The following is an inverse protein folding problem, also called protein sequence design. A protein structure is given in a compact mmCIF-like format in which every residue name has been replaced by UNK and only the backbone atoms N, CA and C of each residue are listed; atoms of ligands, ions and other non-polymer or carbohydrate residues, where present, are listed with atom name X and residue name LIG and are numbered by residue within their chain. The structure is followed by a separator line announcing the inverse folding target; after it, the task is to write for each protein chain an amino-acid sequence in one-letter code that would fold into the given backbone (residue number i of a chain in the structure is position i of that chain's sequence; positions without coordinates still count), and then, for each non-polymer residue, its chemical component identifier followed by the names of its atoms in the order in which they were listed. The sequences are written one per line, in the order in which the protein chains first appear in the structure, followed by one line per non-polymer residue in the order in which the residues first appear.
data_IF_647189188790
#
_entry.id   IF_647189188790
#
_cell.length_a   1.000
_cell.length_b   1.000
_cell.length_c   1.000
_cell.angle_alpha   90.00
_cell.angle_beta   90.00
_cell.angle_gamma   90.00
#
_symmetry.space_group_name_H-M   'P 1'
#
loop_
_entity.id
_entity.type
_entity.pdbx_description
1 polymer ?
#
# COMPACT_ATOMS: atom_id res chain seq x y z
N UNK A 1 18.46 2.99 22.98
CA UNK A 1 17.05 2.56 23.07
C UNK A 1 16.18 3.15 22.38
N UNK A 2 16.35 3.32 20.88
CA UNK A 2 15.37 3.95 20.07
C UNK A 2 13.82 3.46 20.50
N UNK A 3 13.23 4.13 21.01
CA UNK A 3 11.26 4.23 20.80
C UNK A 3 11.15 4.82 19.27
N UNK A 4 11.36 3.74 18.18
CA UNK A 4 10.58 4.02 17.07
C UNK A 4 9.20 3.88 16.91
N UNK A 5 9.04 5.18 16.59
CA UNK A 5 7.99 5.60 16.24
C UNK A 5 6.79 4.80 15.30
N UNK A 6 6.67 3.43 15.82
CA UNK A 6 6.18 1.92 15.38
C UNK A 6 4.46 2.10 16.15
N UNK A 7 4.01 2.80 17.13
CA UNK A 7 3.11 2.99 17.86
C UNK A 7 1.99 2.64 16.37
N UNK A 8 1.68 3.27 15.46
CA UNK A 8 1.20 3.07 14.06
C UNK A 8 1.03 2.20 13.16
N UNK A 9 2.02 1.44 12.55
CA UNK A 9 2.47 0.35 11.44
C UNK A 9 2.46 -0.96 12.75
N UNK A 10 3.23 -1.33 13.84
CA UNK A 10 3.09 -2.43 14.25
C UNK A 10 1.58 -2.20 15.19
N UNK A 11 0.77 -1.85 15.32
CA UNK A 11 -0.39 -1.45 15.83
C UNK A 11 -1.58 -1.74 14.90
N UNK A 12 -1.60 -1.45 13.40
CA UNK A 12 -2.49 -1.78 12.39
C UNK A 12 -2.12 -3.05 11.87
N UNK A 13 -0.41 -3.69 11.39
CA UNK A 13 -0.11 -5.05 11.75
C UNK A 13 -0.32 -6.05 12.77
N UNK A 14 -0.42 -5.95 14.09
CA UNK A 14 -0.76 -6.78 14.98
C UNK A 14 -2.27 -6.91 15.17
N UNK A 15 -2.91 -5.83 14.42
CA UNK A 15 -4.58 -6.11 14.62
C UNK A 15 -4.73 -6.46 13.09
N UNK A 16 -4.55 -6.68 12.61
CA UNK A 16 -4.38 -7.65 11.25
C UNK A 16 -3.67 -8.69 11.17
N UNK A 17 -2.74 -9.22 12.02
CA UNK A 17 -2.63 -10.40 11.70
C UNK A 17 -2.89 -10.95 13.11
N UNK A 18 -3.72 -10.52 13.49
CA UNK A 18 -4.92 -11.09 15.02
C UNK A 18 -6.10 -11.37 14.22
N UNK A 19 -6.68 -10.42 13.33
CA UNK A 19 -7.28 -10.87 12.21
C UNK A 19 -7.31 -12.35 11.26
N UNK A 20 -6.27 -12.15 10.76
CA UNK A 20 -5.70 -13.31 9.87
C UNK A 20 -5.18 -14.77 10.61
N UNK A 21 -4.65 -14.50 12.41
CA UNK A 21 -4.62 -15.37 13.00
C UNK A 21 -6.06 -16.10 13.45
N UNK A 22 -7.19 -15.05 13.48
CA UNK A 22 -8.33 -15.73 14.06
C UNK A 22 -8.93 -17.28 13.51
N UNK A 23 -9.51 -17.98 14.40
CA UNK A 23 -10.06 -19.18 13.74
C UNK A 23 -11.11 -18.59 12.86
N UNK A 24 -11.94 -17.63 12.35
CA UNK A 24 -12.55 -17.58 11.41
C UNK A 24 -11.77 -17.22 10.43
N UNK A 25 -10.80 -16.66 10.43
CA UNK A 25 -10.18 -16.38 8.94
C UNK A 25 -9.36 -18.19 8.48
N UNK A 26 -9.18 -18.73 9.30
CA UNK A 26 -8.60 -20.27 9.49
C UNK A 26 -9.93 -21.12 9.14
N UNK A 27 -10.87 -20.89 9.14
CA UNK A 27 -11.80 -21.29 8.80
C UNK A 27 -12.56 -21.31 7.56
N UNK A 28 -12.42 -20.22 7.67
CA UNK A 28 -12.67 -19.23 5.63
C UNK A 28 -11.89 -19.85 5.19
N UNK A 29 -10.41 -20.23 5.15
CA UNK A 29 -9.25 -20.57 4.22
C UNK A 29 -9.32 -22.12 4.06
N UNK A 30 -9.59 -22.61 5.19
CA UNK A 30 -10.15 -24.57 5.28
C UNK A 30 -11.41 -24.86 4.34
N UNK A 31 -12.39 -24.10 4.49
CA UNK A 31 -13.57 -24.16 3.63
C UNK A 31 -13.11 -24.11 2.19
N UNK A 32 -12.55 -22.87 2.06
CA UNK A 32 -12.15 -22.68 0.80
C UNK A 32 -11.41 -23.55 -0.23
N UNK A 33 -10.53 -23.75 0.54
CA UNK A 33 -9.56 -24.66 0.26
C UNK A 33 -10.63 -26.61 -0.10
N UNK A 34 -11.49 -26.63 1.11
CA UNK A 34 -12.22 -27.72 1.02
C UNK A 34 -13.19 -27.30 -0.51
N UNK A 35 -13.62 -26.70 -0.64
CA UNK A 35 -14.63 -25.96 -1.75
C UNK A 35 -13.85 -25.96 -3.17
N UNK A 36 -12.50 -25.80 -2.46
CA UNK A 36 -11.86 -25.78 -4.19
C UNK A 36 -11.31 -27.63 -4.72
N UNK A 37 -11.16 -28.21 -3.70
CA UNK A 37 -10.92 -29.84 -3.93
C UNK A 37 -12.50 -30.58 -4.69
N UNK A 38 -13.37 -29.90 -3.64
CA UNK A 38 -14.84 -30.45 -4.24
C UNK A 38 -14.92 -30.17 -5.78
N UNK A 39 -14.89 -28.90 -6.34
CA UNK A 39 -15.04 -28.20 -7.65
C UNK A 39 -13.80 -29.08 -8.64
N UNK A 40 -12.76 -29.63 -7.65
CA UNK A 40 -11.86 -30.73 -8.52
C UNK A 40 -12.12 -31.78 -8.80
N UNK A 41 -13.27 -32.67 -7.42
CA UNK A 41 -13.53 -33.55 -7.68
C UNK A 41 -15.01 -33.62 -8.66
N UNK A 42 -15.36 -32.86 -9.10
CA UNK A 42 -16.75 -32.57 -9.37
C UNK A 42 -15.67 -32.87 -11.53
N UNK A 43 -14.83 -31.82 -11.27
CA UNK A 43 -14.43 -32.01 -12.56
C UNK A 43 -13.70 -33.50 -13.12
N UNK A 44 -13.10 -33.90 -12.48
CA UNK A 44 -12.67 -35.48 -12.65
C UNK A 44 -13.99 -36.40 -12.91
N UNK A 45 -15.31 -36.23 -12.52
CA UNK A 45 -15.73 -37.16 -12.38
C UNK A 45 -16.70 -36.78 -13.79
N UNK A 46 -16.35 -35.59 -14.27
CA UNK A 46 -17.02 -35.24 -16.08
C UNK A 46 -16.29 -35.58 -16.85
N UNK A 47 -15.20 -35.28 -16.46
CA UNK A 47 -13.97 -36.05 -17.46
C UNK A 47 -14.20 -37.36 -17.68
N UNK A 48 -14.40 -38.27 -16.19
CA UNK A 48 -14.65 -39.45 -16.83
C UNK A 48 -15.69 -40.20 -17.47
N UNK A 49 -16.56 -39.49 -17.51
CA UNK A 49 -18.21 -39.86 -17.90
C UNK A 49 -18.31 -39.59 -19.14
N UNK A 50 -17.12 -38.21 -19.64
CA UNK A 50 -16.99 -37.73 -21.37
C UNK A 50 -16.16 -38.55 -22.01
N UNK A 51 -14.94 -39.24 -21.33
CA UNK A 51 -14.28 -40.02 -21.69
C UNK A 51 -14.92 -41.66 -21.69
N UNK A 52 -15.97 -41.98 -21.25
CA UNK A 52 -16.19 -43.59 -21.26
C UNK A 52 -17.32 -43.29 -22.59
N UNK A 53 -18.07 -42.30 -22.65
CA UNK A 53 -18.77 -41.68 -23.83
C UNK A 53 -18.15 -41.36 -25.56
N UNK A 54 -16.88 -41.65 -25.35
CA UNK A 54 -16.23 -41.47 -26.79
C UNK A 54 -15.55 -42.28 -26.84
N UNK A 55 -15.27 -43.36 -26.33
CA UNK A 55 -14.73 -44.73 -26.61
C UNK A 55 -15.70 -45.85 -26.89
N UNK A 56 -15.63 -46.34 -28.04
CA UNK A 56 -16.60 -47.55 -28.10
C UNK A 56 -15.83 -49.02 -27.48
N UNK A 57 -15.76 -48.97 -26.17
CA UNK A 57 -15.35 -50.00 -25.31
C UNK A 57 -14.48 -49.93 -24.19
N UNK A 58 -15.22 -50.94 -23.36
CA UNK A 58 -14.27 -50.31 -21.66
C UNK A 58 -13.09 -50.25 -21.64
N UNK A 59 -12.59 -49.48 -21.80
CA UNK A 59 -11.30 -48.48 -21.58
C UNK A 59 -11.57 -47.83 -20.18
N UNK A 60 -10.99 -47.36 -19.59
CA UNK A 60 -11.03 -46.38 -18.24
C UNK A 60 -11.07 -44.42 -18.94
N UNK A 61 -12.00 -44.43 -18.92
CA UNK A 61 -12.31 -43.44 -19.26
C UNK A 61 -11.08 -42.04 -18.81
N UNK A 62 -10.05 -42.08 -17.97
CA UNK A 62 -9.43 -41.13 -17.81
C UNK A 62 -7.92 -41.69 -18.12
N UNK A 63 -7.12 -41.09 -19.33
CA UNK A 63 -5.59 -40.85 -19.08
C UNK A 63 -5.22 -40.73 -17.96
N UNK A 64 -4.05 -41.90 -17.99
CA UNK A 64 -3.15 -41.85 -16.78
C UNK A 64 -2.33 -40.06 -16.56
N UNK A 65 -1.86 -39.59 -17.93
CA UNK A 65 -1.71 -38.42 -18.03
C UNK A 65 -2.75 -37.65 -17.77
N UNK A 66 -4.02 -37.43 -17.49
CA UNK A 66 -4.88 -36.26 -17.40
C UNK A 66 -5.32 -36.78 -15.62
N UNK A 67 -5.10 -38.07 -15.23
CA UNK A 67 -5.18 -38.43 -13.61
C UNK A 67 -3.58 -37.16 -13.02
N UNK A 68 -2.69 -37.64 -13.32
CA UNK A 68 -1.72 -36.98 -13.00
C UNK A 68 -1.58 -35.48 -12.97
N UNK A 69 -1.95 -34.57 -13.69
CA UNK A 69 -2.37 -33.48 -14.26
C UNK A 69 -2.97 -32.65 -13.24
N UNK A 70 -4.31 -33.55 -12.79
CA UNK A 70 -5.43 -33.48 -12.05
C UNK A 70 -5.32 -33.72 -10.91
N UNK A 71 -3.78 -34.63 -10.29
CA UNK A 71 -3.09 -34.83 -8.76
C UNK A 71 -2.41 -33.49 -8.64
N UNK A 72 -1.63 -33.44 -9.34
CA UNK A 72 -0.89 -31.87 -9.44
C UNK A 72 -1.63 -30.71 -8.90
N UNK A 73 -3.48 -30.54 -9.45
CA UNK A 73 -3.72 -29.52 -9.13
C UNK A 73 -4.20 -29.51 -7.72
N UNK A 74 -4.75 -30.90 -7.00
CA UNK A 74 -4.75 -30.93 -5.66
C UNK A 74 -3.95 -30.41 -4.98
N UNK A 75 -2.77 -30.98 -5.21
CA UNK A 75 -1.92 -30.61 -4.56
C UNK A 75 -1.35 -29.04 -4.45
N UNK A 76 -1.66 -28.26 -5.49
CA UNK A 76 -1.57 -26.55 -5.18
C UNK A 76 -2.78 -26.21 -4.88
N UNK A 77 -3.73 -27.31 -4.83
CA UNK A 77 -5.19 -26.31 -3.87
C UNK A 77 -4.58 -26.56 -2.35
N UNK A 78 -3.91 -28.05 -2.08
CA UNK A 78 -3.20 -28.17 -0.54
C UNK A 78 -2.47 -27.45 -0.06
N UNK A 79 -1.44 -26.87 -0.99
CA UNK A 79 -0.65 -26.15 -0.78
C UNK A 79 -0.45 -24.58 -1.26
N UNK A 80 -1.66 -23.60 -1.63
CA UNK A 80 -2.06 -22.85 -2.14
C UNK A 80 -1.41 -21.70 -1.48
N UNK A 81 -1.36 -21.72 0.23
CA UNK A 81 -1.28 -20.95 1.11
C UNK A 81 -0.05 -21.06 0.90
N UNK A 82 0.85 -21.91 1.24
CA UNK A 82 2.56 -21.68 0.56
C UNK A 82 2.98 -21.31 -0.72
N UNK A 83 2.18 -21.61 -1.79
CA UNK A 83 2.39 -20.89 -3.14
C UNK A 83 2.11 -19.35 -2.83
N UNK A 84 0.94 -18.39 -2.35
CA UNK A 84 0.98 -17.60 -2.25
C UNK A 84 2.13 -16.74 -1.34
N UNK A 85 2.19 -18.03 -0.22
CA UNK A 85 3.43 -17.07 0.50
C UNK A 85 4.77 -16.90 0.13
N UNK A 86 5.08 -17.80 -1.10
CA UNK A 86 6.20 -17.67 -1.94
C UNK A 86 6.44 -16.36 -2.37
N UNK A 87 4.60 -16.42 -3.18
CA UNK A 87 5.36 -14.59 -3.80
C UNK A 87 5.16 -13.41 -3.16
N UNK A 88 4.41 -13.54 -1.81
CA UNK A 88 4.27 -12.85 -0.77
C UNK A 88 5.92 -12.48 -0.49
N UNK A 89 6.76 -13.32 -0.27
CA UNK A 89 8.02 -12.91 -0.26
C UNK A 89 8.70 -12.55 -1.03
N UNK A 90 8.39 -12.37 -2.38
CA UNK A 90 9.52 -11.52 -2.90
C UNK A 90 8.93 -10.09 -3.35
N UNK A 91 7.94 -9.97 -2.86
CA UNK A 91 6.89 -8.40 -3.05
C UNK A 91 6.85 -7.69 -1.83
N UNK A 92 6.99 -8.49 -0.93
CA UNK A 92 7.58 -7.69 0.68
C UNK A 92 9.06 -7.62 0.90
N UNK A 93 9.90 -8.21 -0.11
CA UNK A 93 11.41 -7.88 0.04
C UNK A 93 11.35 -6.73 -1.22
N UNK A 94 10.81 -6.45 -1.99
CA UNK A 94 10.79 -5.29 -2.46
C UNK A 94 10.01 -4.00 -1.73
N UNK A 95 9.39 -4.08 -1.78
CA UNK A 95 8.74 -3.02 -0.15
C UNK A 95 9.87 -2.68 0.52
N UNK A 96 10.65 -3.66 1.04
CA UNK A 96 11.76 -3.20 2.37
C UNK A 96 12.98 -2.59 1.55
N UNK A 97 12.86 -2.40 0.40
CA UNK A 97 14.26 -1.64 -0.20
C UNK A 97 13.62 -0.42 -0.58
N UNK A 98 12.14 -0.10 -0.72
CA UNK A 98 11.79 0.95 -0.83
C UNK A 98 11.31 1.74 0.63
N UNK A 99 11.09 0.89 1.36
CA UNK A 99 10.80 1.64 3.11
C UNK A 99 12.49 2.34 3.54
N UNK A 100 13.53 1.44 3.32
CA UNK A 100 15.01 1.67 3.67
C UNK A 100 15.32 2.98 2.97
N UNK A 101 14.68 3.40 1.95
CA UNK A 101 14.99 4.36 1.44
C UNK A 101 14.37 5.64 1.42
N UNK A 102 12.92 5.58 2.36
CA UNK A 102 12.17 6.53 2.30
C UNK A 102 12.58 7.58 3.49
N UNK A 103 12.79 9.16 2.82
CA UNK A 103 12.38 9.63 4.17
C UNK A 103 11.50 9.96 5.01
N UNK A 104 11.85 9.74 6.49
CA UNK A 104 11.19 10.22 7.24
C UNK A 104 9.39 11.36 6.88
N UNK A 105 8.74 11.22 7.49
CA UNK A 105 7.10 12.24 7.10
C UNK A 105 7.86 13.10 8.04
N UNK A 106 8.27 14.40 7.87
CA UNK A 106 8.76 15.08 8.70
C UNK A 106 8.01 16.60 8.06
N UNK A 107 7.41 17.11 9.13
CA UNK A 107 6.41 18.18 9.01
C UNK A 107 7.11 19.60 7.87
N UNK A 108 6.49 19.44 7.11
CA UNK A 108 7.11 21.00 5.91
C UNK A 108 7.82 21.68 6.66
N UNK A 109 7.51 22.59 7.56
CA UNK A 109 7.89 23.52 8.57
C UNK A 109 9.23 23.17 9.47
N UNK A 110 9.21 21.76 9.75
CA UNK A 110 11.00 21.02 10.15
C UNK A 110 12.04 20.67 9.20
N UNK A 111 11.71 20.94 8.34
CA UNK A 111 12.46 21.05 7.22
C UNK A 111 13.75 21.77 6.98
N UNK A 112 13.53 22.50 7.05
CA UNK A 112 14.59 24.08 6.95
C UNK A 112 15.48 24.04 7.89
N UNK A 113 15.50 23.57 8.98
CA UNK A 113 16.51 22.85 10.42
C UNK A 113 17.50 21.79 9.85
N UNK A 114 18.52 21.89 9.81
CA UNK A 114 19.92 20.78 10.09
C UNK A 114 19.17 19.90 11.13
N UNK A 115 18.52 18.65 10.72
CA UNK A 115 17.65 18.00 11.66
C UNK A 115 19.16 16.68 11.96
N UNK A 116 19.97 16.25 12.97
CA UNK A 116 20.97 15.16 12.80
C UNK A 116 19.97 13.97 13.26
N UNK A 117 20.22 12.86 13.09
CA UNK A 117 19.02 11.87 12.81
C UNK A 117 18.99 11.09 14.51
N UNK A 118 18.25 11.88 15.42
CA UNK A 118 17.71 11.21 16.03
C UNK A 118 16.80 12.16 17.16
N UNK A 119 14.94 12.49 16.49
CA UNK A 119 14.38 13.46 17.19
C UNK A 119 12.81 13.16 17.45
N UNK A 120 12.69 12.68 18.51
CA UNK A 120 11.53 11.44 18.91
C UNK A 120 10.57 12.75 18.69
N UNK A 121 9.02 12.45 18.45
CA UNK A 121 8.00 13.04 18.27
C UNK A 121 7.89 14.10 19.72
N UNK A 122 8.29 13.74 20.84
CA UNK A 122 8.11 14.98 21.83
C UNK A 122 9.47 16.23 21.71
N UNK A 123 10.47 15.68 20.95
CA UNK A 123 11.19 16.97 20.48
C UNK A 123 11.39 17.80 19.53
N UNK A 124 10.65 17.02 18.38
CA UNK A 124 9.54 17.71 17.11
C UNK A 124 8.86 18.92 17.80
N UNK A 125 8.06 18.15 18.73
CA UNK A 125 6.26 18.99 19.53
C UNK A 125 6.82 20.39 20.13
N UNK A 126 8.02 20.11 20.92
CA UNK A 126 9.70 20.97 22.03
C UNK A 126 10.11 21.79 20.75
N UNK A 127 10.46 21.76 19.59
CA UNK A 127 10.74 22.88 18.20
C UNK A 127 9.24 23.24 17.63
N UNK A 128 8.14 22.95 17.56
CA UNK A 128 7.31 23.53 17.34
C UNK A 128 6.32 24.12 17.91
N UNK A 129 6.65 24.10 19.20
CA UNK A 129 6.47 25.23 20.40
C UNK A 129 7.60 26.73 20.70
N UNK A 130 8.66 26.14 19.89
CA UNK A 130 9.44 27.53 20.31
C UNK A 130 9.02 27.86 18.93
N UNK A 131 8.80 27.52 17.93
CA UNK A 131 8.15 28.31 16.58
C UNK A 131 6.84 29.06 16.79
N UNK A 132 5.88 28.74 17.42
CA UNK A 132 5.04 29.15 18.35
C UNK A 132 4.92 30.39 18.89
N UNK A 133 5.92 30.39 19.98
CA UNK A 133 6.49 31.54 20.72
C UNK A 133 7.25 32.33 19.76
N UNK A 134 7.96 31.95 18.73
CA UNK A 134 8.31 32.98 18.06
C UNK A 134 7.00 33.66 16.71
N UNK A 135 6.63 33.06 16.50
CA UNK A 135 5.28 33.42 15.62
C UNK A 135 4.57 34.18 16.17
N UNK A 136 4.19 34.29 18.01
CA UNK A 136 3.30 34.84 18.71
C UNK A 136 3.93 36.60 19.06
N UNK A 137 5.40 36.77 18.54
CA UNK A 137 6.03 38.10 19.26
C UNK A 137 6.13 39.21 17.73
N UNK A 138 5.90 38.49 16.26
CA UNK A 138 5.94 38.83 14.84
C UNK A 138 4.29 39.36 14.82
N UNK A 139 4.73 41.26 14.16
CA UNK A 139 3.86 42.19 13.78
C UNK A 139 2.34 41.51 12.89
N UNK A 140 2.92 40.57 12.10
CA UNK A 140 1.90 40.11 10.84
C UNK A 140 1.34 38.34 11.86
N UNK A 141 1.05 38.69 12.95
CA UNK A 141 0.47 37.60 13.83
C UNK A 141 -0.36 36.54 13.13
N UNK A 142 -1.84 37.05 12.32
CA UNK A 142 -2.59 36.40 12.10
C UNK A 142 -2.12 35.66 10.92
N UNK A 143 -1.45 35.78 10.12
CA UNK A 143 -0.68 35.07 8.88
C UNK A 143 -0.09 33.60 9.18
N UNK A 144 0.98 33.69 10.28
CA UNK A 144 1.92 33.00 10.74
C UNK A 144 1.60 32.05 11.95
N UNK A 145 -0.10 32.20 12.22
CA UNK A 145 -0.48 31.24 13.62
C UNK A 145 -1.51 31.04 12.46
N UNK A 146 -2.63 31.60 11.48
CA UNK A 146 -3.11 30.48 10.46
C UNK A 146 -2.65 29.61 9.76
N UNK A 147 -1.31 29.54 9.25
CA UNK A 147 -0.14 28.92 8.41
C UNK A 147 0.36 27.89 9.43
N UNK A 148 0.44 28.59 10.42
CA UNK A 148 0.73 26.90 11.28
C UNK A 148 0.22 26.19 11.94
N UNK A 149 -0.82 26.79 12.51
CA UNK A 149 -2.03 26.06 12.46
C UNK A 149 -2.51 24.94 11.30
N UNK A 150 -3.17 25.46 10.07
CA UNK A 150 -2.65 24.99 9.23
C UNK A 150 -1.85 23.54 8.64
N UNK A 151 -1.17 23.94 8.68
CA UNK A 151 0.62 23.18 9.27
C UNK A 151 0.56 21.91 9.93
N UNK A 152 0.07 22.24 11.50
CA UNK A 152 0.46 21.39 12.61
C UNK A 152 -1.01 20.46 11.79
N UNK A 153 -2.26 20.94 11.69
CA UNK A 153 -3.43 20.01 11.21
C UNK A 153 -2.85 19.48 10.39
N UNK A 154 -2.48 19.52 9.34
CA UNK A 154 -2.24 18.80 7.66
C UNK A 154 -0.83 17.70 8.22
N UNK A 155 -0.14 18.21 8.66
CA UNK A 155 0.70 16.78 9.90
C UNK A 155 0.08 16.00 10.87
N UNK A 156 -0.83 16.57 11.28
CA UNK A 156 -2.10 15.58 12.37
C UNK A 156 -2.33 14.99 11.18
N UNK A 157 -3.14 15.62 9.93
CA UNK A 157 -3.57 14.50 8.75
C UNK A 157 -2.80 13.28 7.97
N UNK A 158 -2.04 14.07 7.93
CA UNK A 158 -0.59 12.74 7.27
C UNK A 158 -0.41 11.60 8.11
N UNK A 159 0.06 11.86 9.77
CA UNK A 159 -0.18 11.06 10.59
C UNK A 159 -1.22 9.98 10.18
N UNK A 160 -2.46 9.96 9.77
CA UNK A 160 -3.64 9.71 9.97
C UNK A 160 -3.74 8.84 8.61
N UNK A 161 -2.99 9.50 7.33
CA UNK A 161 -3.64 8.88 6.05
C UNK A 161 -2.89 7.44 6.42
N UNK A 162 -1.84 7.89 6.53
CA UNK A 162 -0.16 6.60 6.48
C UNK A 162 -1.19 5.56 6.94
N UNK A 163 -1.82 5.05 8.63
CA UNK A 163 -2.21 4.02 8.95
C UNK A 163 -3.65 3.50 8.09
N UNK A 164 -3.71 5.00 7.67
CA UNK A 164 -5.24 4.12 6.93
C UNK A 164 -5.24 3.65 5.69
N UNK A 165 -4.23 4.08 5.18
CA UNK A 165 -3.93 3.16 3.68
C UNK A 165 -3.47 1.84 4.22
N UNK A 166 -2.46 1.99 5.16
CA UNK A 166 -2.00 0.68 4.94
C UNK A 166 -3.30 -0.73 5.74
N UNK A 167 -3.96 -0.17 6.53
CA UNK A 167 -5.22 -0.68 7.04
C UNK A 167 -5.77 -1.26 5.72
N UNK A 168 -6.29 -0.20 4.54
CA UNK A 168 -6.91 -0.51 3.59
C UNK A 168 -6.22 -2.13 2.65
N UNK A 169 -4.96 -1.41 2.46
CA UNK A 169 -4.23 -2.55 1.92
C UNK A 169 -4.31 -3.85 2.34
N UNK A 170 -3.81 -3.70 3.75
CA UNK A 170 -4.09 -5.25 4.71
C UNK A 170 -5.57 -5.80 4.61
N UNK A 171 -6.46 -4.90 4.50
CA UNK A 171 -7.48 -5.74 4.46
C UNK A 171 -7.87 -5.87 3.03
N UNK A 172 -7.53 -5.62 1.42
CA UNK A 172 -7.42 -6.29 0.54
C UNK A 172 -6.47 -7.06 0.23
N UNK A 173 -5.32 -7.64 0.96
CA UNK A 173 -4.64 -8.75 1.13
C UNK A 173 -5.38 -9.46 1.74
N UNK A 174 -5.75 -9.36 2.56
CA UNK A 174 -6.54 -10.19 3.64
C UNK A 174 -8.00 -11.16 2.85
N UNK A 175 -8.32 -10.73 2.20
CA UNK A 175 -9.40 -11.07 1.24
C UNK A 175 -9.31 -11.74 0.18
N UNK A 176 -7.98 -11.03 -0.24
CA UNK A 176 -7.21 -11.95 -1.55
C UNK A 176 -6.78 -13.42 -1.47
N UNK A 177 -6.04 -13.38 -0.42
CA UNK A 177 -5.44 -14.49 0.43
C UNK A 177 -6.31 -15.72 0.72
N UNK A 178 -7.56 -15.09 1.11
CA UNK A 178 -8.97 -16.25 1.95
C UNK A 178 -9.55 -16.93 0.41
N UNK A 179 -9.70 -15.89 -0.44
CA UNK A 179 -10.25 -15.99 -1.93
C UNK A 179 -9.00 -17.52 -2.93
N UNK A 180 -7.80 -17.27 -2.99
CA UNK A 180 -6.62 -17.62 -3.39
C UNK A 180 -6.86 -19.75 -3.95
N UNK A 181 -7.08 -19.81 -2.88
CA UNK A 181 -7.04 -21.44 -2.78
C UNK A 181 -8.72 -21.82 -3.87
N UNK A 182 -9.65 -21.08 -3.97
CA UNK A 182 -10.36 -20.99 -5.07
C UNK A 182 -10.57 -20.46 -6.04
N UNK A 183 -9.91 -19.39 -6.07
CA UNK A 183 -8.89 -18.85 -7.16
C UNK A 183 -8.45 -19.97 -8.47
N UNK A 184 -7.35 -20.85 -7.61
CA UNK A 184 -6.48 -21.67 -8.11
C UNK A 184 -7.51 -23.05 -8.65
N UNK A 185 -8.48 -23.34 -7.63
CA UNK A 185 -9.72 -24.38 -7.97
C UNK A 185 -9.96 -24.15 -9.59
N UNK A 186 -9.95 -22.77 -9.54
CA UNK A 186 -11.26 -22.63 -10.84
C UNK A 186 -10.44 -22.22 -11.99
N UNK A 187 -9.37 -21.86 -11.66
CA UNK A 187 -8.76 -22.01 -13.27
C UNK A 187 -7.86 -23.17 -13.71
N UNK A 188 -8.57 -24.08 -12.96
CA UNK A 188 -8.14 -25.38 -14.06
C UNK A 188 -9.08 -25.52 -15.33
N UNK A 189 -10.41 -25.24 -14.84
CA UNK A 189 -11.12 -24.93 -16.11
C UNK A 189 -10.73 -23.41 -17.04
N UNK A 190 -10.91 -24.04 -18.45
CA UNK A 190 -10.47 -23.20 -19.29
C UNK A 190 -11.11 -22.03 -19.12
N UNK A 191 -12.32 -22.00 -19.30
CA UNK A 191 -13.07 -20.30 -18.96
C UNK A 191 -12.59 -19.69 -17.81
N UNK A 192 -12.29 -20.37 -16.90
CA UNK A 192 -11.71 -19.49 -15.54
C UNK A 192 -10.34 -19.12 -15.37
N UNK A 193 -9.37 -19.60 -16.62
CA UNK A 193 -7.71 -19.66 -16.43
C UNK A 193 -7.33 -18.22 -16.75
N UNK A 194 -7.65 -17.50 -17.44
CA UNK A 194 -7.58 -16.06 -16.82
C UNK A 194 -8.21 -15.10 -15.26
N UNK A 195 -8.73 -15.74 -14.48
CA UNK A 195 -9.38 -15.58 -13.42
C UNK A 195 -7.89 -16.13 -12.63
N UNK A 196 -6.96 -16.79 -12.62
CA UNK A 196 -5.56 -16.94 -12.30
C UNK A 196 -4.59 -15.48 -12.41
N UNK A 197 -4.30 -15.38 -13.47
CA UNK A 197 -3.79 -14.43 -14.05
C UNK A 197 -4.22 -13.19 -13.82
N UNK A 198 -5.16 -12.97 -13.41
CA UNK A 198 -5.80 -11.39 -13.00
C UNK A 198 -6.06 -11.11 -11.28
N UNK A 199 -6.12 -12.49 -11.02
CA UNK A 199 -5.73 -12.57 -9.27
C UNK A 199 -4.40 -11.98 -9.13
N UNK A 200 -3.33 -13.01 -9.88
CA UNK A 200 -2.00 -12.60 -9.77
C UNK A 200 -1.38 -11.17 -9.68
N UNK A 201 -1.95 -10.61 -11.22
CA UNK A 201 -1.69 -9.29 -11.41
C UNK A 201 -2.45 -7.93 -10.18
N UNK A 202 -3.34 -8.58 -9.68
CA UNK A 202 -4.32 -7.48 -8.82
C UNK A 202 -3.98 -7.64 -7.38
N UNK A 203 -3.39 -8.43 -6.88
CA UNK A 203 -2.33 -9.03 -6.18
C UNK A 203 -1.53 -8.41 -5.74
N UNK A 204 -0.10 -7.91 -6.93
CA UNK A 204 0.93 -7.82 -7.29
C UNK A 204 0.21 -6.38 -7.45
N UNK A 205 -0.38 -5.35 -8.02
CA UNK A 205 -1.18 -4.25 -7.78
C UNK A 205 -1.48 -3.96 -6.71
N UNK A 206 -1.87 -4.17 -5.59
CA UNK A 206 -2.11 -4.19 -4.19
C UNK A 206 -0.95 -3.95 -3.59
N UNK A 207 0.04 -4.84 -3.58
CA UNK A 207 1.69 -4.50 -3.00
C UNK A 207 2.27 -3.33 -3.54
N UNK A 208 2.18 -3.05 -4.56
CA UNK A 208 2.96 -2.11 -5.52
C UNK A 208 2.08 -0.48 -5.21
N UNK A 209 0.70 -0.64 -4.16
CA UNK A 209 0.43 0.73 -3.44
C UNK A 209 1.30 1.10 -2.63
N UNK A 210 2.49 0.57 -1.87
CA UNK A 210 2.83 1.21 -0.81
C UNK A 210 4.13 2.08 -1.61
N UNK A 211 5.19 0.99 -2.91
CA UNK A 211 5.90 2.03 -3.46
C UNK A 211 5.46 3.57 -4.04
N UNK A 212 4.11 3.06 -4.43
CA UNK A 212 3.35 4.23 -5.00
C UNK A 212 3.25 5.37 -4.12
N UNK A 213 2.96 5.16 -2.85
CA UNK A 213 2.71 6.03 -1.80
C UNK A 213 4.08 7.21 -1.62
N UNK A 214 5.08 6.04 -1.14
CA UNK A 214 6.31 6.74 -1.03
C UNK A 214 6.63 7.24 -2.28
N UNK A 215 6.48 7.62 -3.53
CA UNK A 215 7.17 8.05 -4.46
C UNK A 215 6.56 9.55 -4.34
N UNK A 216 4.83 9.45 -3.72
CA UNK A 216 4.17 10.72 -4.10
C UNK A 216 5.12 11.62 -2.92
N UNK A 217 5.16 10.87 -1.60
CA UNK A 217 5.75 11.60 -0.48
C UNK A 217 7.34 12.45 -0.82
N UNK A 218 8.28 11.57 -1.36
CA UNK A 218 9.47 12.14 -1.86
C UNK A 218 9.22 13.20 -2.80
N UNK A 219 8.61 12.72 -3.87
CA UNK A 219 8.38 13.61 -5.03
C UNK A 219 7.47 15.17 -4.03
N UNK A 220 7.05 15.01 -3.80
CA UNK A 220 6.56 16.06 -2.99
C UNK A 220 6.99 17.44 -1.93
N UNK A 221 7.95 16.02 -1.33
CA UNK A 221 8.67 16.78 -0.44
C UNK A 221 10.19 18.21 -1.31
N UNK A 222 10.80 17.13 -2.61
CA UNK A 222 11.80 17.41 -3.04
C UNK A 222 11.12 18.88 -3.71
N UNK A 223 9.63 18.55 -4.53
CA UNK A 223 9.19 19.92 -4.87
C UNK A 223 8.54 20.99 -3.94
N UNK A 224 8.48 20.56 -2.74
CA UNK A 224 8.47 22.19 -1.52
C UNK A 224 9.91 22.29 -1.52
N UNK A 225 11.15 21.52 -0.99
CA UNK A 225 12.04 22.50 -1.14
C UNK A 225 12.66 23.30 -2.55
N UNK A 226 12.14 22.55 -3.65
CA UNK A 226 12.67 23.45 -4.81
C UNK A 226 11.73 24.70 -5.30
N UNK A 227 10.42 24.61 -4.32
CA UNK A 227 9.70 26.38 -5.10
C UNK A 227 10.17 26.64 -3.97
N UNK A 228 10.84 27.05 -2.24
CA UNK A 228 10.88 27.91 -1.50
C UNK A 228 12.64 28.01 -1.41
N UNK A 229 13.14 27.40 -2.38
CA UNK A 229 14.78 27.69 -2.33
C UNK A 229 15.00 28.77 -3.80
N UNK A 230 14.65 27.76 -4.63
CA UNK A 230 14.73 28.52 -6.15
C UNK A 230 13.49 29.15 -7.15
N UNK A 231 12.33 28.51 -6.85
CA UNK A 231 11.36 28.65 -7.90
C UNK A 231 10.63 30.44 -8.05
N UNK A 232 10.53 30.48 -6.36
CA UNK A 232 10.15 31.97 -5.55
C UNK A 232 11.16 32.76 -6.12
N UNK A 233 12.52 32.83 -5.41
CA UNK A 233 13.71 34.29 -5.94
C UNK A 233 13.81 34.07 -7.17
N UNK A 234 13.81 32.95 -7.91
CA UNK A 234 13.93 33.38 -9.63
C UNK A 234 12.90 34.13 -10.24
N UNK A 235 11.34 34.21 -9.81
CA UNK A 235 10.41 34.06 -10.28
C UNK A 235 10.57 35.75 -9.86
N UNK A 236 10.24 36.56 -8.41
CA UNK A 236 10.31 37.73 -7.77
C UNK A 236 11.68 38.22 -8.26
N UNK A 237 12.84 37.81 -7.91
CA UNK A 237 13.74 38.33 -7.80
C UNK A 237 14.14 39.06 -6.11
N UNK A 238 14.82 40.14 -6.39
CA UNK A 238 14.92 41.04 -5.11
C UNK A 238 13.43 40.95 -4.63
N UNK A 239 12.47 40.90 -5.06
CA UNK A 239 11.36 41.74 -4.19
C UNK A 239 11.27 40.33 -3.28
N UNK A 240 11.98 39.08 -2.92
CA UNK A 240 11.36 38.24 -2.28
C UNK A 240 12.11 38.27 -0.87
N UNK A 241 12.85 39.50 -0.44
CA UNK A 241 13.53 39.89 0.51
C UNK A 241 12.34 40.83 1.35
N UNK A 242 11.30 41.38 0.76
CA UNK A 242 9.91 41.79 1.39
C UNK A 242 9.49 40.83 2.95
N UNK A 243 9.44 40.75 4.07
CA UNK A 243 9.12 40.06 4.87
C UNK A 243 7.55 39.72 4.74
N UNK A 244 6.58 40.81 4.26
CA UNK A 244 5.23 40.45 3.61
C UNK A 244 4.98 39.23 2.58
N UNK A 245 5.71 39.53 1.42
CA UNK A 245 6.07 38.82 0.65
C UNK A 245 6.65 37.16 0.87
N UNK A 246 7.56 37.30 1.23
CA UNK A 246 7.86 35.75 2.00
C UNK A 246 7.11 35.03 2.52
N UNK A 247 6.17 35.38 3.62
CA UNK A 247 4.90 35.03 4.14
C UNK A 247 4.07 34.51 3.38
N UNK A 248 3.50 35.40 2.73
CA UNK A 248 2.29 35.34 1.50
C UNK A 248 3.20 34.25 0.84
N UNK A 249 4.45 33.60 0.20
CA UNK A 249 4.71 32.80 -0.23
C UNK A 249 5.15 31.50 0.07
N UNK A 250 4.87 31.39 1.34
CA UNK A 250 5.24 30.73 2.60
C UNK A 250 4.22 29.58 2.30
N UNK A 251 3.02 30.10 3.07
CA UNK A 251 1.50 30.16 2.72
C UNK A 251 1.32 29.57 1.56
N UNK A 252 1.41 30.44 0.69
CA UNK A 252 0.59 29.64 -0.58
C UNK A 252 1.44 28.32 -1.20
N UNK A 253 2.97 28.07 -0.95
CA UNK A 253 3.92 27.17 -1.25
C UNK A 253 2.72 25.88 -0.21
N UNK A 254 2.45 25.83 1.19
CA UNK A 254 2.27 25.28 2.14
C UNK A 254 0.74 24.58 1.11
N UNK A 255 -0.23 25.24 0.53
CA UNK A 255 -1.91 25.28 0.12
C UNK A 255 -1.79 24.35 -0.93
N UNK A 256 -0.64 24.70 -2.36
CA UNK A 256 -0.26 24.37 -3.28
C UNK A 256 0.02 23.06 -3.30
N UNK A 257 1.12 22.69 -2.30
CA UNK A 257 1.75 20.94 -1.70
C UNK A 257 0.64 20.51 -1.45
N UNK A 258 0.04 20.99 -0.60
CA UNK A 258 -1.41 19.88 0.05
C UNK A 258 -1.99 19.56 -1.33
N UNK A 259 -2.68 20.66 -1.80
CA UNK A 259 -3.34 19.85 -3.25
C UNK A 259 -2.94 19.20 -3.72
N UNK A 260 -1.52 19.57 -3.67
CA UNK A 260 -0.78 18.61 -5.07
C UNK A 260 -0.83 17.02 -4.40
N UNK A 261 -0.45 16.97 -3.45
CA UNK A 261 -0.63 15.48 -2.69
C UNK A 261 -1.69 14.75 -2.67
N UNK A 262 -2.55 15.32 -2.28
CA UNK A 262 -4.14 14.25 -2.43
C UNK A 262 -4.48 14.21 -3.77
N UNK A 263 -4.08 15.00 -4.50
CA UNK A 263 -4.12 14.71 -5.98
C UNK A 263 -3.07 13.89 -6.76
N UNK A 264 -2.31 13.62 -6.21
CA UNK A 264 -1.05 12.07 -6.57
C UNK A 264 -2.03 11.25 -5.83
N UNK A 265 -1.98 11.41 -4.61
CA UNK A 265 -2.23 9.87 -4.09
C UNK A 265 -3.37 9.55 -4.73
N UNK A 266 -4.14 10.04 -4.71
CA UNK A 266 -5.66 9.30 -5.83
C UNK A 266 -5.12 8.83 -6.88
N UNK A 267 -4.53 9.78 -7.69
CA UNK A 267 -3.43 9.23 -9.06
C UNK A 267 -3.04 8.06 -8.86
N UNK A 268 -2.02 8.21 -8.55
CA UNK A 268 -1.00 6.91 -7.98
C UNK A 268 -1.21 5.78 -7.69
N UNK A 269 -2.69 5.91 -7.08
CA UNK A 269 -3.58 4.72 -6.72
C UNK A 269 -4.39 4.12 -7.75
N UNK A 270 -4.88 4.97 -8.45
CA UNK A 270 -5.57 4.80 -9.64
C UNK A 270 -4.87 4.25 -10.94
N UNK A 271 -3.54 4.64 -10.81
CA UNK A 271 -2.58 4.68 -11.86
C UNK A 271 -1.79 2.91 -11.75
N UNK A 272 -1.66 2.56 -10.61
CA UNK A 272 -1.08 1.39 -10.27
C UNK A 272 -2.05 0.18 -10.03
N UNK A 273 -3.26 0.28 -9.94
CA UNK A 273 -4.13 -0.52 -10.02
C UNK A 273 -4.68 -0.81 -11.46
N UNK A 274 -4.44 0.28 -12.29
CA UNK A 274 -4.72 0.36 -14.12
C UNK A 274 -3.63 -0.07 -14.45
N UNK A 275 -2.24 -0.36 -14.09
CA UNK A 275 -1.19 -0.65 -14.88
C UNK A 275 -1.29 -2.36 -14.87
N UNK A 276 -1.22 -2.65 -13.84
CA UNK A 276 -1.61 -4.30 -13.31
C UNK A 276 -2.83 -4.92 -13.92
N UNK A 277 -4.02 -4.11 -14.14
CA UNK A 277 -5.19 -4.45 -14.31
C UNK A 277 -5.73 -4.42 -16.17
N UNK A 278 -5.12 -2.95 -16.68
CA UNK A 278 -5.10 -2.85 -17.95
C UNK A 278 -4.54 -4.42 -19.16
#
# INVERSE_FOLDING_TARGET
MGVFLGIGLEYVDAVFQTIKSSDFSQYTIAGMKSLGVMFFLVNILKKYNEGIADRDGYTWGLSPGELAKNFVIVLLVIFSTQVLGVFDGILVAIESNYRDTAPALIPLQLQDIDIEQDVGAIEAAKKAMALLYEALVTPLYPVKVISFIIGLFLWVLDLFIYPLFLAERYFLLGIMQAFFPLVISLAVFEKFRSMAYNFFRMYAAVYMLVPAFFLVNIFVNELYAEININFWSNLLGSSTDNGIIKIIVEAGSIAFIVFLKFKLYTRATSFTFKLFTA
#
